data_IF_823781367480
#
_entry.id   IF_823781367480
#
_cell.length_a   1.000
_cell.length_b   1.000
_cell.length_c   1.000
_cell.angle_alpha   90.00
_cell.angle_beta   90.00
_cell.angle_gamma   90.00
#
_symmetry.space_group_name_H-M   'P 1'
#
loop_
_entity.id
_entity.type
_entity.pdbx_description
1 polymer ?
#
# COMPACT_ATOMS: atom_id res chain seq x y z
N UNK A 1 16.74 -27.42 25.69
CA UNK A 1 15.11 -26.97 25.57
C UNK A 1 15.21 -25.63 26.18
N UNK A 2 14.62 -25.15 25.18
CA UNK A 2 14.52 -23.05 26.09
C UNK A 2 13.42 -23.53 26.56
N UNK A 3 12.89 -23.08 27.57
CA UNK A 3 11.47 -22.64 28.15
C UNK A 3 11.14 -21.03 28.01
N UNK A 4 10.21 -20.66 27.33
CA UNK A 4 10.53 -18.76 27.45
C UNK A 4 9.12 -18.73 27.79
N UNK A 5 8.68 -17.62 28.58
CA UNK A 5 7.60 -17.45 28.94
C UNK A 5 6.99 -15.83 28.88
N UNK A 6 5.68 -15.79 28.34
CA UNK A 6 4.90 -14.43 28.45
C UNK A 6 4.86 -13.81 29.37
N UNK A 7 5.95 -12.99 30.06
CA UNK A 7 5.19 -12.24 31.07
C UNK A 7 3.94 -10.87 30.31
N UNK A 8 3.07 -11.45 32.06
CA UNK A 8 1.73 -10.34 31.46
C UNK A 8 1.91 -8.90 31.72
N UNK A 9 1.05 -8.38 31.00
CA UNK A 9 1.48 -6.67 30.95
C UNK A 9 0.20 -5.66 31.47
N UNK A 10 -0.70 -6.56 31.93
CA UNK A 10 -2.05 -5.83 31.75
C UNK A 10 -2.23 -4.75 33.37
N UNK A 11 -1.79 -5.90 34.30
CA UNK A 11 -1.54 -5.44 35.67
C UNK A 11 -0.03 -5.40 36.40
N UNK A 12 0.40 -5.36 35.98
CA UNK A 12 2.19 -5.41 36.23
C UNK A 12 2.98 -5.07 35.80
N UNK A 13 3.80 -3.65 35.80
CA UNK A 13 4.93 -2.89 35.38
C UNK A 13 5.76 -3.88 35.97
N UNK A 14 6.71 -4.52 34.91
CA UNK A 14 8.31 -5.31 35.03
C UNK A 14 8.87 -4.02 35.04
N UNK A 15 10.02 -4.21 35.22
CA UNK A 15 11.79 -3.00 35.74
C UNK A 15 12.02 -3.28 34.35
N UNK A 16 12.09 -4.18 33.43
CA UNK A 16 13.02 -4.56 32.18
C UNK A 16 12.17 -5.04 31.31
N UNK A 17 12.05 -5.19 29.94
CA UNK A 17 11.35 -5.88 29.09
C UNK A 17 11.64 -7.25 28.46
N UNK A 18 12.73 -8.37 29.32
CA UNK A 18 12.72 -9.38 29.52
C UNK A 18 14.00 -9.58 30.04
N UNK A 19 14.32 -10.55 30.61
CA UNK A 19 15.56 -11.20 31.26
C UNK A 19 15.54 -12.82 30.95
N UNK A 20 16.57 -13.31 30.42
CA UNK A 20 16.89 -14.76 30.91
C UNK A 20 17.50 -15.18 32.18
N UNK A 21 17.30 -16.19 32.57
CA UNK A 21 16.82 -16.89 33.91
C UNK A 21 17.74 -18.37 34.10
N UNK A 22 18.47 -18.73 34.82
CA UNK A 22 19.41 -20.07 34.55
C UNK A 22 20.26 -20.21 33.64
N UNK A 23 20.27 -21.37 32.65
CA UNK A 23 21.37 -21.51 32.37
C UNK A 23 20.00 -21.85 30.21
N UNK A 24 19.11 -21.73 30.73
CA UNK A 24 18.19 -21.82 29.21
C UNK A 24 17.08 -21.23 28.98
N UNK A 25 16.54 -20.59 30.27
CA UNK A 25 15.51 -20.10 30.16
C UNK A 25 15.60 -18.54 30.06
N UNK A 26 14.24 -17.82 29.78
CA UNK A 26 14.24 -16.85 30.13
C UNK A 26 12.73 -16.42 29.48
N UNK A 27 12.45 -14.62 30.51
CA UNK A 27 11.17 -14.36 29.94
C UNK A 27 11.06 -12.97 29.42
N UNK A 28 10.12 -12.57 28.59
CA UNK A 28 9.70 -11.24 27.75
C UNK A 28 8.06 -10.61 28.02
N UNK A 29 8.41 -9.37 28.36
CA UNK A 29 6.85 -9.22 28.33
C UNK A 29 5.81 -9.22 27.03
N UNK A 30 4.94 -9.60 27.37
CA UNK A 30 3.88 -10.72 26.36
C UNK A 30 3.07 -9.31 25.29
N UNK A 31 3.41 -8.06 25.19
CA UNK A 31 3.18 -6.67 24.20
C UNK A 31 4.16 -6.39 23.44
N UNK A 32 5.34 -7.46 23.59
CA UNK A 32 6.78 -6.67 22.78
C UNK A 32 6.62 -7.48 21.62
N UNK A 33 6.34 -6.92 20.26
CA UNK A 33 6.57 -7.20 19.12
C UNK A 33 7.35 -8.43 19.12
N UNK A 34 7.56 -9.05 18.24
CA UNK A 34 8.45 -9.69 17.44
C UNK A 34 9.28 -9.28 16.09
N UNK A 35 8.21 -9.02 15.57
CA UNK A 35 8.64 -8.23 13.95
C UNK A 35 9.38 -7.12 14.24
N UNK A 36 9.91 -6.66 15.44
CA UNK A 36 10.44 -5.22 15.71
C UNK A 36 11.89 -5.43 15.50
N UNK A 37 13.06 -4.19 14.82
CA UNK A 37 14.37 -3.96 14.28
C UNK A 37 14.71 -4.74 16.50
N UNK A 38 15.78 -5.55 16.74
CA UNK A 38 16.21 -5.91 18.31
C UNK A 38 15.39 -6.90 18.90
N UNK A 39 14.27 -7.25 18.48
CA UNK A 39 13.18 -7.82 19.30
C UNK A 39 13.87 -8.32 20.70
N UNK A 40 12.94 -7.81 21.69
CA UNK A 40 13.61 -8.17 22.79
C UNK A 40 13.15 -9.68 23.55
N UNK A 41 12.37 -10.65 22.78
CA UNK A 41 12.48 -11.58 22.48
C UNK A 41 13.46 -12.88 22.23
N UNK A 42 14.29 -11.86 20.86
CA UNK A 42 15.36 -12.67 20.40
C UNK A 42 16.62 -12.55 20.76
N UNK A 43 16.69 -10.75 21.25
CA UNK A 43 17.79 -10.70 22.78
C UNK A 43 17.83 -11.83 23.92
N UNK A 44 16.61 -12.31 24.30
CA UNK A 44 16.60 -12.84 25.71
C UNK A 44 17.29 -14.47 25.10
N UNK A 45 16.86 -14.70 23.84
CA UNK A 45 16.94 -15.95 23.36
C UNK A 45 17.94 -16.00 23.12
N UNK A 46 19.30 -15.23 22.50
CA UNK A 46 20.30 -14.85 22.60
C UNK A 46 21.01 -15.44 23.98
N UNK A 47 20.71 -14.16 24.72
CA UNK A 47 21.82 -15.18 26.15
C UNK A 47 21.30 -16.00 26.49
N UNK A 48 20.72 -17.19 26.60
CA UNK A 48 20.57 -18.37 26.15
C UNK A 48 21.39 -19.47 25.94
N UNK A 49 22.45 -18.36 25.17
CA UNK A 49 23.15 -19.48 24.19
C UNK A 49 24.77 -18.73 24.62
N UNK A 50 24.88 -17.57 25.43
CA UNK A 50 26.10 -17.24 26.29
C UNK A 50 26.11 -17.94 27.49
N UNK A 51 27.29 -19.34 27.56
CA UNK A 51 27.54 -19.96 28.40
C UNK A 51 29.11 -19.35 29.51
N UNK A 52 29.34 -18.23 29.47
CA UNK A 52 30.70 -18.00 29.77
C UNK A 52 29.97 -16.68 31.04
N UNK A 53 30.79 -16.17 31.52
CA UNK A 53 31.41 -15.04 32.29
C UNK A 53 32.36 -14.14 31.77
N UNK A 54 32.12 -13.08 32.31
CA UNK A 54 32.85 -11.99 32.10
C UNK A 54 33.63 -11.51 33.29
N UNK A 55 35.34 -10.74 32.90
CA UNK A 55 35.83 -9.90 33.66
C UNK A 55 35.30 -8.73 33.16
N UNK A 56 36.00 -7.66 34.03
CA UNK A 56 35.53 -6.30 33.64
C UNK A 56 35.76 -5.75 32.14
N UNK A 57 37.01 -6.22 31.58
CA UNK A 57 37.05 -6.26 30.18
C UNK A 57 36.40 -6.60 29.07
N UNK A 58 35.78 -7.65 29.37
CA UNK A 58 34.44 -8.43 28.33
C UNK A 58 33.44 -8.16 28.55
N UNK A 59 33.10 -7.60 29.65
CA UNK A 59 31.42 -7.15 29.97
C UNK A 59 31.07 -6.76 28.56
N UNK A 60 31.17 -5.95 28.13
CA UNK A 60 30.15 -5.47 26.88
C UNK A 60 29.95 -6.74 25.63
N UNK A 61 30.73 -7.86 25.59
CA UNK A 61 30.37 -9.41 24.77
C UNK A 61 28.89 -9.51 24.61
N UNK A 62 28.22 -9.61 25.79
CA UNK A 62 27.41 -10.19 26.52
C UNK A 62 25.73 -9.83 25.82
N UNK A 63 26.10 -8.46 26.43
CA UNK A 63 24.92 -7.29 25.51
C UNK A 63 24.56 -6.90 23.98
N UNK A 64 25.85 -6.80 23.71
CA UNK A 64 26.80 -6.53 22.61
C UNK A 64 26.07 -7.62 21.45
N UNK A 65 26.56 -8.89 21.89
CA UNK A 65 26.07 -9.57 20.78
C UNK A 65 24.68 -10.42 20.83
N UNK A 66 24.36 -10.03 21.90
CA UNK A 66 22.89 -10.10 22.15
C UNK A 66 21.55 -9.32 21.16
N UNK A 67 21.99 -8.27 21.28
CA UNK A 67 21.67 -7.05 20.69
C UNK A 67 21.92 -7.00 19.17
N UNK A 68 23.06 -7.77 18.94
CA UNK A 68 23.28 -7.59 17.59
C UNK A 68 22.43 -9.09 17.00
N UNK A 69 22.42 -10.08 17.47
CA UNK A 69 21.68 -11.01 17.23
C UNK A 69 20.60 -10.73 16.86
N UNK A 70 20.05 -10.50 17.75
CA UNK A 70 18.19 -9.92 17.66
C UNK A 70 17.74 -9.26 16.81
N UNK A 71 18.82 -8.04 16.17
CA UNK A 71 18.67 -7.30 15.08
C UNK A 71 18.91 -8.42 13.81
N UNK A 72 19.92 -9.13 13.62
CA UNK A 72 20.00 -9.67 12.32
C UNK A 72 18.77 -10.66 12.35
N UNK A 73 18.25 -11.86 12.92
CA UNK A 73 17.50 -12.44 13.13
C UNK A 73 15.90 -11.66 13.04
N UNK A 74 15.88 -10.54 13.84
CA UNK A 74 14.66 -10.08 13.18
C UNK A 74 14.56 -9.61 11.95
N UNK A 75 15.85 -9.22 11.13
CA UNK A 75 16.01 -9.09 9.84
C UNK A 75 15.99 -10.27 8.73
N UNK A 76 16.52 -11.40 9.34
CA UNK A 76 16.28 -12.38 8.61
C UNK A 76 14.88 -13.22 8.86
N UNK A 77 14.18 -13.45 9.90
CA UNK A 77 13.11 -14.49 10.03
C UNK A 77 12.12 -13.31 10.23
N UNK A 78 11.67 -12.26 10.76
CA UNK A 78 10.60 -11.63 11.55
C UNK A 78 10.27 -10.48 10.37
N UNK A 79 10.83 -10.22 9.25
CA UNK A 79 10.20 -9.23 8.12
C UNK A 79 11.22 -7.81 7.97
N UNK A 80 12.06 -7.69 9.26
CA UNK A 80 12.39 -6.23 9.43
C UNK A 80 12.90 -6.21 8.11
N UNK A 81 13.27 -5.31 6.94
CA UNK A 81 14.04 -5.35 5.92
C UNK A 81 15.12 -4.24 6.41
N UNK A 82 16.32 -4.41 5.41
CA UNK A 82 17.59 -3.91 6.00
C UNK A 82 17.83 -2.59 6.03
N UNK A 83 16.83 -1.58 5.70
CA UNK A 83 17.01 -0.51 6.19
C UNK A 83 16.86 -0.07 7.70
N UNK A 84 15.99 -1.20 8.07
CA UNK A 84 15.56 -1.07 9.60
C UNK A 84 16.75 -1.45 10.30
N UNK A 85 17.23 -2.41 9.96
CA UNK A 85 18.74 -3.47 10.82
C UNK A 85 19.30 -1.80 10.56
N UNK A 86 19.67 -1.06 9.16
CA UNK A 86 20.62 -0.01 9.40
C UNK A 86 20.22 1.26 10.31
N UNK A 87 19.33 1.57 10.26
CA UNK A 87 18.74 2.50 11.51
C UNK A 87 18.78 2.07 13.22
N UNK A 88 18.33 0.46 13.13
CA UNK A 88 18.68 -0.09 14.44
C UNK A 88 20.57 0.45 14.84
N UNK A 89 21.26 -0.23 13.88
CA UNK A 89 22.87 0.13 14.33
C UNK A 89 23.40 1.18 14.23
N UNK A 90 22.59 2.52 13.85
CA UNK A 90 23.26 3.56 13.22
C UNK A 90 23.01 4.20 14.50
N UNK A 91 22.19 3.54 15.84
CA UNK A 91 22.76 3.84 17.18
C UNK A 91 24.07 4.02 17.84
N UNK A 92 24.35 3.46 17.23
CA UNK A 92 25.82 2.62 17.70
C UNK A 92 26.88 3.95 17.40
N UNK A 93 26.48 4.44 16.38
CA UNK A 93 27.44 5.98 15.93
C UNK A 93 27.03 7.03 16.19
N UNK A 94 26.63 7.19 16.79
CA UNK A 94 25.61 8.49 18.03
C UNK A 94 26.68 8.73 19.08
N UNK A 95 27.14 10.00 19.24
CA UNK A 95 27.45 10.26 20.48
C UNK A 95 26.13 10.52 21.61
N UNK A 96 26.19 10.07 23.09
CA UNK A 96 27.73 9.80 23.79
C UNK A 96 28.85 8.31 23.65
N UNK A 97 27.53 7.41 23.35
CA UNK A 97 28.06 5.57 23.34
C UNK A 97 29.15 5.82 22.28
N UNK A 98 29.19 6.32 21.03
CA UNK A 98 30.17 6.14 19.82
C UNK A 98 31.51 6.13 20.87
N UNK A 99 31.79 7.30 21.91
CA UNK A 99 33.24 7.62 21.91
C UNK A 99 33.28 6.65 22.81
N UNK A 100 32.76 5.66 23.76
CA UNK A 100 32.84 5.07 24.75
C UNK A 100 34.07 3.94 24.45
N UNK A 101 35.05 3.44 25.38
CA UNK A 101 36.07 2.01 24.94
C UNK A 101 35.07 1.15 25.41
N UNK A 102 35.05 -0.05 25.17
CA UNK A 102 34.39 -1.20 25.27
C UNK A 102 34.82 -2.02 26.08
N UNK A 103 36.10 -2.26 26.08
CA UNK A 103 36.86 -2.91 26.99
C UNK A 103 36.99 -2.12 28.45
N UNK A 104 36.74 -1.04 28.77
CA UNK A 104 36.43 0.06 29.73
C UNK A 104 35.34 -0.06 30.59
N UNK A 105 34.35 -0.85 31.46
CA UNK A 105 33.53 -0.27 31.34
C UNK A 105 32.51 0.83 31.67
N UNK A 106 34.04 1.40 32.60
CA UNK A 106 33.72 2.67 33.46
C UNK A 106 33.77 3.92 32.54
N UNK A 107 33.95 3.92 31.51
CA UNK A 107 34.09 4.58 30.46
C UNK A 107 32.81 4.64 29.57
N UNK A 108 31.69 3.65 29.91
CA UNK A 108 30.52 3.21 29.23
C UNK A 108 29.42 4.98 29.17
N UNK A 109 28.83 5.18 28.58
CA UNK A 109 28.35 6.36 28.36
C UNK A 109 26.62 5.59 27.34
N UNK A 110 25.66 6.28 27.98
CA UNK A 110 24.27 5.78 27.11
C UNK A 110 24.23 4.35 26.92
N UNK A 111 24.44 3.40 27.51
CA UNK A 111 24.69 1.84 27.00
C UNK A 111 25.67 1.31 25.77
N UNK A 112 26.64 2.73 26.08
CA UNK A 112 27.76 1.76 25.07
C UNK A 112 27.81 0.20 24.68
N UNK A 113 27.84 -0.48 25.63
CA UNK A 113 27.60 -2.13 25.37
C UNK A 113 26.84 -2.30 24.83
N UNK A 114 25.33 -1.89 24.83
CA UNK A 114 24.40 -2.21 23.71
C UNK A 114 24.47 -1.68 22.09
N UNK A 115 24.79 -0.29 22.74
CA UNK A 115 24.31 -0.22 20.94
C UNK A 115 25.82 0.23 19.77
N UNK A 116 27.04 0.63 20.56
CA UNK A 116 28.44 0.67 19.74
C UNK A 116 28.41 -0.68 19.80
N UNK A 117 28.33 -1.93 21.32
CA UNK A 117 29.12 -3.10 20.74
C UNK A 117 27.88 -3.96 19.91
N UNK A 118 26.86 -3.64 19.73
CA UNK A 118 26.07 -4.32 18.67
C UNK A 118 26.83 -3.57 17.16
N UNK A 119 26.75 -2.51 16.99
CA UNK A 119 27.43 -2.08 15.28
C UNK A 119 29.31 -2.46 15.62
N UNK A 120 29.23 -2.63 16.55
CA UNK A 120 30.80 -3.31 16.61
C UNK A 120 30.97 -4.74 16.61
N UNK A 121 30.21 -5.50 16.90
CA UNK A 121 29.35 -7.22 16.91
C UNK A 121 29.45 -7.41 15.66
N UNK A 122 28.54 -6.79 14.77
CA UNK A 122 27.95 -6.71 13.48
C UNK A 122 29.15 -6.37 12.75
N UNK A 123 30.15 -5.59 12.68
CA UNK A 123 31.30 -5.50 12.12
C UNK A 123 31.90 -6.32 11.99
N UNK A 124 32.52 -6.71 13.12
CA UNK A 124 33.45 -8.54 13.37
C UNK A 124 32.71 -9.12 12.76
N UNK A 125 31.02 -9.63 12.85
CA UNK A 125 30.47 -10.90 12.13
C UNK A 125 30.44 -10.80 10.12
N UNK A 126 30.56 -9.07 10.15
CA UNK A 126 30.75 -8.74 8.70
C UNK A 126 31.95 -9.22 8.17
N UNK A 127 33.60 -8.69 8.85
CA UNK A 127 34.19 -8.92 8.51
C UNK A 127 34.88 -10.16 8.32
N UNK A 128 34.57 -11.17 9.86
CA UNK A 128 34.73 -12.64 9.63
C UNK A 128 34.71 -12.95 8.92
N UNK A 129 33.01 -13.28 7.73
CA UNK A 129 32.35 -13.66 6.30
C UNK A 129 33.35 -13.12 5.56
N UNK A 130 33.54 -12.15 5.23
CA UNK A 130 34.35 -11.69 4.30
C UNK A 130 35.38 -12.38 3.98
N UNK A 131 36.91 -12.22 5.17
CA UNK A 131 38.06 -12.83 4.95
C UNK A 131 37.87 -14.23 5.23
N UNK A 132 36.78 -14.67 5.04
CA UNK A 132 36.36 -16.73 5.08
C UNK A 132 36.03 -16.51 3.84
N UNK A 133 35.63 -16.12 2.90
CA UNK A 133 34.40 -16.38 2.38
C UNK A 133 32.95 -17.08 2.85
N UNK A 134 32.64 -16.54 3.72
CA UNK A 134 31.46 -16.91 4.75
C UNK A 134 31.45 -18.68 5.37
N UNK A 135 33.03 -19.12 5.38
CA UNK A 135 33.62 -20.11 6.13
C UNK A 135 33.46 -19.63 8.10
N UNK A 136 33.89 -18.62 8.74
CA UNK A 136 33.57 -17.87 9.80
C UNK A 136 32.53 -17.31 9.83
N UNK A 137 32.05 -16.80 11.45
CA UNK A 137 31.23 -15.91 11.65
C UNK A 137 31.13 -15.39 13.15
N UNK A 138 30.71 -14.42 13.44
CA UNK A 138 30.85 -14.41 14.73
C UNK A 138 30.18 -15.53 15.97
N UNK A 139 29.43 -16.35 15.26
CA UNK A 139 29.01 -17.50 16.41
C UNK A 139 30.02 -18.08 16.68
N UNK A 140 31.21 -18.44 15.93
CA UNK A 140 32.40 -19.12 15.88
C UNK A 140 33.21 -18.62 17.20
N UNK A 141 33.14 -17.53 17.30
CA UNK A 141 34.00 -16.76 18.38
C UNK A 141 33.02 -16.65 19.50
N UNK A 142 31.39 -16.55 19.79
CA UNK A 142 30.83 -17.07 20.53
C UNK A 142 31.00 -18.51 21.21
N UNK A 143 31.31 -19.21 20.15
CA UNK A 143 31.25 -20.78 20.54
C UNK A 143 32.56 -21.10 21.28
N UNK A 144 33.55 -21.03 20.83
CA UNK A 144 35.17 -20.25 21.47
C UNK A 144 34.91 -19.81 22.97
N UNK A 145 33.84 -19.15 22.96
CA UNK A 145 34.25 -18.16 24.15
C UNK A 145 33.57 -19.18 25.21
N UNK A 146 31.98 -19.70 25.02
CA UNK A 146 31.43 -20.57 25.25
C UNK A 146 31.91 -21.58 26.04
N UNK A 147 33.71 -22.15 25.80
CA UNK A 147 34.32 -23.05 26.63
C UNK A 147 35.10 -22.42 27.51
N UNK A 148 35.08 -20.93 27.45
CA UNK A 148 35.87 -20.33 28.83
C UNK A 148 34.92 -20.04 29.95
N UNK A 149 35.80 -20.77 31.34
CA UNK A 149 35.00 -19.81 32.51
C UNK A 149 34.80 -18.50 32.52
N UNK A 150 35.52 -17.70 32.59
CA UNK A 150 35.52 -16.72 32.58
C UNK A 150 36.68 -15.90 31.17
N UNK A 151 35.43 -14.73 30.73
CA UNK A 151 36.33 -13.64 29.58
C UNK A 151 36.77 -12.61 29.78
N UNK A 152 37.54 -12.34 29.02
CA UNK A 152 38.49 -10.72 29.28
C UNK A 152 38.22 -10.48 27.55
N UNK A 153 38.77 -9.01 27.60
CA UNK A 153 38.71 -8.56 26.15
C UNK A 153 39.96 -9.25 25.21
N UNK A 154 40.80 -9.97 25.80
CA UNK A 154 42.38 -10.39 25.01
C UNK A 154 41.56 -11.84 24.90
N UNK A 155 40.64 -12.98 25.77
CA UNK A 155 40.50 -13.72 24.78
C UNK A 155 39.26 -13.66 23.90
N UNK A 156 38.59 -12.35 23.70
CA UNK A 156 38.00 -12.25 22.73
C UNK A 156 38.35 -11.50 21.56
N UNK A 157 39.98 -10.91 21.64
CA UNK A 157 40.60 -10.84 20.33
C UNK A 157 41.37 -12.38 20.03
N UNK A 158 41.53 -13.08 21.02
CA UNK A 158 42.53 -14.66 20.32
C UNK A 158 41.05 -15.28 19.53
N UNK A 159 40.06 -15.08 19.88
CA UNK A 159 38.82 -16.01 19.57
C UNK A 159 38.68 -15.18 17.91
N UNK A 160 38.65 -14.53 17.98
CA UNK A 160 38.51 -13.54 16.61
C UNK A 160 39.54 -14.05 15.22
N UNK A 161 40.87 -13.69 16.15
CA UNK A 161 42.37 -14.11 15.34
C UNK A 161 41.97 -15.83 14.69
N UNK A 162 41.34 -16.52 15.35
CA UNK A 162 41.35 -18.06 15.82
C UNK A 162 40.05 -17.89 14.68
N UNK A 163 39.10 -17.42 14.93
CA UNK A 163 37.53 -17.50 13.56
C UNK A 163 38.42 -16.89 12.35
N UNK A 164 39.24 -15.68 11.96
CA UNK A 164 39.36 -15.13 10.83
C UNK A 164 41.11 -14.80 10.40
N UNK A 165 41.41 -13.80 10.75
CA UNK A 165 42.98 -13.45 10.38
C UNK A 165 43.88 -12.14 11.11
N UNK A 166 44.97 -12.04 11.40
CA UNK A 166 45.17 -11.01 12.14
C UNK A 166 44.73 -9.60 12.21
N UNK A 167 44.20 -9.71 10.46
CA UNK A 167 43.48 -7.74 10.24
C UNK A 167 42.36 -7.95 11.07
N UNK A 168 41.42 -8.97 11.08
CA UNK A 168 40.55 -9.23 12.40
C UNK A 168 40.71 -8.96 13.44
N UNK A 169 41.51 -9.45 14.18
CA UNK A 169 42.21 -9.38 15.66
C UNK A 169 42.22 -7.90 15.79
N UNK A 170 43.25 -6.75 14.44
CA UNK A 170 43.93 -5.70 15.58
C UNK A 170 42.46 -4.88 14.75
N UNK A 171 41.63 -5.08 13.89
CA UNK A 171 40.42 -4.37 14.07
C UNK A 171 39.33 -4.62 15.09
N UNK A 172 39.27 -5.51 15.97
CA UNK A 172 38.82 -5.90 17.03
C UNK A 172 39.35 -5.18 18.00
N UNK A 173 41.08 -5.22 18.63
CA UNK A 173 41.65 -4.58 19.19
C UNK A 173 41.15 -3.30 19.17
N UNK A 174 41.45 -2.49 18.17
CA UNK A 174 40.91 -1.18 17.64
C UNK A 174 39.66 -0.62 18.11
N UNK A 175 38.65 -1.24 17.58
CA UNK A 175 37.76 -1.23 18.27
C UNK A 175 36.62 -1.00 19.52
N UNK A 176 37.24 -2.26 20.20
CA UNK A 176 37.08 -2.28 21.62
C UNK A 176 38.03 -2.19 22.65
N UNK A 177 39.38 -1.53 22.17
CA UNK A 177 40.04 -0.31 23.34
C UNK A 177 40.45 0.70 23.03
N UNK A 178 39.97 1.14 22.18
CA UNK A 178 39.39 3.20 21.61
C UNK A 178 38.08 3.89 21.49
N UNK A 179 38.30 4.84 21.24
CA UNK A 179 36.82 5.51 20.83
C UNK A 179 36.59 5.40 19.71
N UNK A 180 37.19 4.80 19.01
CA UNK A 180 36.94 4.32 17.75
C UNK A 180 35.89 3.71 17.21
N UNK A 181 34.77 3.95 16.39
CA UNK A 181 33.19 3.30 15.91
C UNK A 181 33.50 3.05 14.61
N UNK A 182 32.99 1.91 13.98
CA UNK A 182 33.04 1.38 12.65
C UNK A 182 31.47 2.22 12.22
N UNK A 183 31.89 2.95 10.75
CA UNK A 183 30.53 3.06 9.72
C UNK A 183 29.57 1.81 9.62
N UNK A 184 28.42 2.17 9.97
CA UNK A 184 26.93 1.24 8.87
C UNK A 184 27.42 0.62 7.84
N UNK A 185 27.62 -0.24 7.32
CA UNK A 185 27.56 -1.00 6.05
C UNK A 185 26.14 -0.57 5.48
N UNK A 186 26.48 -0.34 3.86
CA UNK A 186 24.85 -0.04 2.96
C UNK A 186 24.86 -1.64 2.41
N UNK A 187 23.40 -1.85 1.90
CA UNK A 187 22.88 -2.93 1.49
C UNK A 187 23.74 -4.09 0.76
N UNK A 188 24.42 -3.02 -0.38
CA UNK A 188 25.88 -4.09 -0.90
C UNK A 188 26.28 -4.72 0.00
N UNK A 189 27.01 -4.05 0.56
CA UNK A 189 28.17 -4.51 1.55
C UNK A 189 27.45 -5.17 2.61
N UNK A 190 26.21 -5.25 3.21
CA UNK A 190 25.46 -6.22 3.08
C UNK A 190 25.14 -8.22 2.99
N UNK A 191 25.01 -7.52 1.63
CA UNK A 191 24.65 -9.03 0.75
C UNK A 191 25.80 -9.83 0.90
N UNK A 192 27.35 -9.08 0.32
CA UNK A 192 28.32 -9.83 0.29
C UNK A 192 28.83 -10.26 1.24
N UNK A 193 28.49 -10.09 2.25
CA UNK A 193 29.25 -10.63 3.62
C UNK A 193 27.89 -11.76 4.52
N UNK A 194 26.99 -11.62 4.45
CA UNK A 194 25.86 -12.01 4.72
C UNK A 194 25.38 -12.92 3.72
N UNK A 195 25.74 -13.08 2.61
CA UNK A 195 24.75 -13.57 1.82
C UNK A 195 23.50 -12.44 1.10
N UNK A 196 23.11 -13.14 0.02
CA UNK A 196 22.22 -13.20 -0.26
C UNK A 196 20.89 -14.02 0.53
N UNK A 197 20.37 -13.60 1.91
CA UNK A 197 19.53 -14.38 2.15
C UNK A 197 18.49 -15.21 1.35
N UNK A 198 18.19 -16.49 1.73
CA UNK A 198 16.63 -16.90 0.92
C UNK A 198 16.13 -15.72 0.60
N UNK A 199 15.47 -15.82 -0.57
CA UNK A 199 14.48 -14.59 -1.31
C UNK A 199 13.46 -14.82 -0.34
N UNK A 200 12.19 -14.05 0.79
CA UNK A 200 11.53 -13.35 1.42
C UNK A 200 10.27 -12.72 1.30
N UNK A 201 9.38 -13.61 0.02
CA UNK A 201 8.68 -12.96 -0.86
C UNK A 201 7.16 -12.63 0.39
N UNK A 202 6.94 -11.60 0.82
CA UNK A 202 5.91 -10.93 1.45
C UNK A 202 4.52 -10.83 0.41
N UNK A 203 3.46 -10.94 0.36
CA UNK A 203 2.25 -10.29 -0.03
C UNK A 203 1.24 -10.05 0.94
N UNK A 204 0.87 -8.52 0.47
CA UNK A 204 0.14 -7.80 1.41
C UNK A 204 -1.49 -7.46 0.52
N UNK A 205 -2.16 -7.42 1.13
CA UNK A 205 -3.67 -7.13 0.54
C UNK A 205 -4.65 -6.11 1.48
N UNK A 206 -4.88 -5.15 1.31
CA UNK A 206 -6.05 -4.62 2.59
C UNK A 206 -7.27 -4.66 1.58
N UNK A 207 -8.32 -5.60 1.95
CA UNK A 207 -9.41 -5.63 1.52
C UNK A 207 -10.57 -3.86 1.81
N UNK A 208 -9.86 -3.30 2.55
CA UNK A 208 -10.74 -1.71 2.28
C UNK A 208 -10.30 -0.61 1.32
N UNK A 209 -9.09 -1.30 0.51
CA UNK A 209 -8.36 -0.49 -0.10
C UNK A 209 -7.95 -0.87 -1.76
N UNK A 210 -8.05 -2.69 -1.71
CA UNK A 210 -7.14 -2.86 -2.62
C UNK A 210 -8.12 -3.48 -3.51
N UNK A 211 -9.03 -3.31 -3.32
CA UNK A 211 -10.82 -3.93 -3.79
C UNK A 211 -11.31 -2.49 -5.44
N UNK A 212 -11.68 -3.40 -6.44
CA UNK A 212 -12.28 -2.46 -7.13
C UNK A 212 -13.72 -3.49 -8.38
N UNK A 213 -14.37 -2.70 -8.44
CA UNK A 213 -15.43 -3.65 -9.51
C UNK A 213 -15.22 -3.21 -10.31
N UNK A 214 -15.53 -3.42 -11.36
CA UNK A 214 -15.57 -2.88 -12.84
C UNK A 214 -16.26 -3.82 -14.06
N UNK A 215 -17.21 -2.83 -14.40
CA UNK A 215 -18.07 -3.96 -15.56
C UNK A 215 -19.29 -2.86 -16.22
N UNK A 216 -20.34 -3.44 -17.04
CA UNK A 216 -21.22 -2.57 -17.50
C UNK A 216 -21.90 -1.59 -16.59
N UNK A 217 -22.06 -1.81 -15.10
CA UNK A 217 -22.63 -0.64 -14.46
C UNK A 217 -21.82 -0.01 -14.00
N UNK A 218 -20.59 0.05 -13.67
CA UNK A 218 -20.17 1.08 -12.99
C UNK A 218 -17.99 0.29 -13.19
N UNK A 219 -17.47 1.32 -12.89
CA UNK A 219 -15.90 1.35 -12.70
C UNK A 219 -15.28 2.02 -11.38
N UNK A 220 -15.70 1.42 -10.35
CA UNK A 220 -15.42 1.93 -9.06
C UNK A 220 -14.75 1.48 -7.89
N UNK A 221 -14.07 1.89 -6.89
CA UNK A 221 -13.48 1.15 -5.91
C UNK A 221 -14.24 0.48 -4.96
N UNK A 222 -13.81 -0.47 -4.48
CA UNK A 222 -15.54 -1.56 -3.52
C UNK A 222 -14.10 -1.42 -2.21
N UNK A 223 -15.18 -2.24 -0.97
CA UNK A 223 -14.51 -2.64 -0.14
C UNK A 223 -15.21 -3.84 0.60
N UNK A 224 -14.44 -4.95 1.60
CA UNK A 224 -15.44 -6.18 1.84
C UNK A 224 -16.41 -5.23 3.29
N UNK A 225 -17.42 -6.39 3.00
CA UNK A 225 -18.49 -6.66 2.37
C UNK A 225 -18.62 -6.57 1.04
N UNK A 226 -17.84 -7.16 0.22
CA UNK A 226 -18.06 -6.80 -1.15
C UNK A 226 -19.63 -7.33 -2.21
N UNK A 227 -20.28 -6.19 -2.62
CA UNK A 227 -21.86 -6.30 -3.28
C UNK A 227 -21.56 -6.17 -4.53
N UNK A 228 -22.10 -6.93 -5.53
CA UNK A 228 -21.71 -6.57 -7.13
C UNK A 228 -22.97 -6.94 -7.61
N UNK A 229 -23.22 -6.60 -8.51
CA UNK A 229 -23.95 -6.75 -10.21
C UNK A 229 -23.87 -8.16 -10.64
N UNK A 230 -24.76 -9.26 -10.85
CA UNK A 230 -24.02 -10.33 -12.21
C UNK A 230 -23.63 -9.16 -13.53
N UNK A 231 -22.55 -10.34 -13.76
CA UNK A 231 -21.57 -9.67 -15.17
C UNK A 231 -20.67 -8.37 -14.67
N UNK A 232 -20.14 -8.11 -13.07
CA UNK A 232 -19.58 -7.07 -12.94
C UNK A 232 -18.18 -8.17 -12.51
N UNK A 233 -16.85 -7.55 -12.96
CA UNK A 233 -15.37 -8.22 -12.61
C UNK A 233 -14.83 -7.55 -10.88
N UNK A 234 -14.66 -8.40 -10.26
CA UNK A 234 -14.06 -8.03 -9.18
C UNK A 234 -12.58 -7.67 -9.42
N UNK A 235 -11.89 -6.93 -9.81
CA UNK A 235 -10.29 -6.75 -9.52
C UNK A 235 -9.63 -6.50 -8.15
N UNK A 236 -8.65 -7.25 -7.94
CA UNK A 236 -8.22 -7.52 -6.81
C UNK A 236 -6.53 -6.71 -6.70
N UNK A 237 -6.05 -5.65 -5.93
CA UNK A 237 -4.62 -5.70 -6.22
C UNK A 237 -3.54 -6.15 -5.19
N UNK A 238 -3.12 -6.51 -5.12
CA UNK A 238 -1.78 -7.10 -3.73
C UNK A 238 -0.64 -6.21 -4.39
N UNK A 239 0.14 -6.23 -3.22
CA UNK A 239 1.47 -5.64 -2.88
C UNK A 239 2.65 -6.98 -2.94
N UNK A 240 3.36 -7.06 -3.51
CA UNK A 240 4.60 -8.35 -3.85
C UNK A 240 6.02 -7.37 -2.95
N UNK A 241 6.56 -8.00 -1.95
CA UNK A 241 7.83 -7.40 -1.50
C UNK A 241 8.73 -8.47 -1.58
N UNK A 242 10.12 -8.80 -1.71
CA UNK A 242 11.11 -9.43 -1.81
C UNK A 242 11.50 -8.70 -0.31
N UNK A 243 12.27 -9.06 0.95
CA UNK A 243 12.54 -8.69 1.81
C UNK A 243 14.02 -9.36 1.77
N UNK A 244 13.60 -9.79 1.45
CA UNK A 244 15.37 -11.68 1.46
C UNK A 244 16.61 -10.82 0.08
N UNK A 245 17.55 -11.91 0.58
CA UNK A 245 18.60 -10.88 -0.11
C UNK A 245 19.13 -11.85 -1.58
N UNK A 246 17.74 -12.46 -1.69
CA UNK A 246 18.10 -13.09 -3.04
C UNK A 246 16.97 -12.86 -3.89
N UNK A 247 17.41 -12.90 -4.97
CA UNK A 247 15.94 -13.11 -6.49
C UNK A 247 15.23 -14.42 -5.92
N UNK A 248 13.72 -14.09 -5.92
CA UNK A 248 12.79 -15.16 -5.32
C UNK A 248 11.53 -14.80 -6.64
N UNK A 249 10.78 -16.29 -6.88
CA UNK A 249 9.96 -16.49 -7.57
C UNK A 249 8.59 -16.27 -6.60
N UNK A 250 7.44 -15.78 -7.28
CA UNK A 250 6.28 -15.23 -6.47
C UNK A 250 4.77 -15.67 -7.23
N UNK A 251 3.86 -16.13 -6.66
CA UNK A 251 2.86 -16.82 -7.37
C UNK A 251 1.78 -16.45 -6.25
N UNK A 252 0.81 -15.70 -7.16
CA UNK A 252 -0.06 -14.76 -5.91
C UNK A 252 -1.70 -15.61 -6.82
N UNK A 253 -2.69 -16.03 -5.94
CA UNK A 253 -4.01 -17.11 -6.37
C UNK A 253 -4.75 -16.26 -6.03
N UNK A 254 -5.90 -15.88 -7.59
CA UNK A 254 -7.08 -15.71 -6.57
C UNK A 254 -8.08 -17.16 -6.57
N UNK A 255 -8.95 -17.32 -6.05
CA UNK A 255 -9.82 -18.47 -5.69
C UNK A 255 -11.51 -17.75 -5.11
N UNK A 256 -12.32 -18.71 -5.79
CA UNK A 256 -13.55 -18.62 -5.39
C UNK A 256 -13.98 -19.91 -4.80
N UNK A 257 -14.46 -20.01 -3.85
CA UNK A 257 -14.45 -21.26 -3.08
C UNK A 257 -12.83 -21.86 -3.63
N UNK A 258 -12.85 -23.22 -3.34
CA UNK A 258 -11.68 -23.65 -3.62
C UNK A 258 -11.01 -24.18 -5.35
N UNK A 259 -11.92 -23.20 -5.94
CA UNK A 259 -11.30 -23.37 -7.76
C UNK A 259 -10.40 -21.89 -7.66
N UNK A 260 -9.69 -21.92 -8.09
CA UNK A 260 -8.42 -21.08 -8.52
C UNK A 260 -8.75 -20.29 -9.58
N UNK A 261 -9.38 -18.98 -9.76
CA UNK A 261 -10.22 -18.78 -11.07
C UNK A 261 -9.13 -16.88 -11.53
N UNK A 262 -7.94 -17.12 -10.77
CA UNK A 262 -6.93 -16.40 -11.61
C UNK A 262 -5.39 -16.80 -10.84
N UNK A 263 -4.61 -16.41 -11.89
CA UNK A 263 -3.18 -16.72 -11.01
C UNK A 263 -2.21 -15.10 -11.94
N UNK A 264 -1.28 -15.03 -10.98
CA UNK A 264 -0.34 -13.85 -11.57
C UNK A 264 1.21 -14.72 -10.61
N UNK A 265 2.10 -14.47 -11.62
CA UNK A 265 3.81 -15.04 -11.12
C UNK A 265 4.74 -14.08 -11.56
N UNK A 266 5.65 -14.28 -11.17
CA UNK A 266 7.18 -13.62 -11.48
C UNK A 266 8.36 -13.58 -10.27
N UNK A 267 9.33 -12.80 -10.80
CA UNK A 267 10.03 -12.64 -9.94
C UNK A 267 10.97 -11.19 -9.41
N UNK A 268 11.28 -11.60 -8.42
CA UNK A 268 11.43 -9.97 -7.65
C UNK A 268 13.01 -10.51 -7.37
N UNK A 269 13.86 -9.18 -7.40
CA UNK A 269 14.99 -9.11 -7.06
C UNK A 269 14.98 -8.90 -5.41
N UNK A 270 16.18 -8.98 -4.79
CA UNK A 270 16.35 -8.16 -3.67
C UNK A 270 16.14 -6.92 -3.66
N UNK A 271 14.76 -6.91 -2.36
CA UNK A 271 14.80 -4.93 -1.80
C UNK A 271 13.35 -4.79 -3.23
N UNK A 272 13.36 -5.82 -3.83
CA UNK A 272 12.18 -5.49 -5.11
C UNK A 272 10.66 -5.22 -4.62
N UNK A 273 9.81 -4.54 -5.17
CA UNK A 273 8.39 -4.30 -5.03
C UNK A 273 7.91 -4.44 -5.92
N UNK A 274 6.90 -5.05 -6.28
CA UNK A 274 5.77 -4.55 -7.77
C UNK A 274 4.26 -4.80 -6.93
N UNK A 275 3.37 -4.57 -7.54
CA UNK A 275 1.94 -4.87 -7.55
C UNK A 275 1.52 -5.79 -8.67
N UNK A 276 0.56 -7.14 -8.05
CA UNK A 276 0.08 -7.95 -8.95
C UNK A 276 -1.45 -7.44 -8.98
N UNK A 277 -1.94 -7.65 -10.15
CA UNK A 277 -3.27 -7.42 -10.76
C UNK A 277 -4.49 -8.63 -11.09
N UNK A 278 -5.46 -9.06 -10.36
CA UNK A 278 -5.92 -10.42 -10.28
C UNK A 278 -7.54 -9.76 -10.66
N UNK A 279 -8.28 -10.54 -11.59
CA UNK A 279 -9.74 -10.16 -11.87
C UNK A 279 -10.53 -10.77 -11.82
N UNK A 280 -11.60 -11.37 -11.32
CA UNK A 280 -12.50 -12.75 -11.62
C UNK A 280 -14.33 -11.91 -11.81
N UNK A 281 -14.04 -12.34 -13.27
CA UNK A 281 -16.13 -12.36 -13.31
C UNK A 281 -16.93 -12.85 -12.65
N UNK A 282 -17.76 -12.41 -12.51
CA UNK A 282 -19.42 -13.30 -11.72
C UNK A 282 -20.15 -13.17 -12.48
N UNK A 283 -20.93 -13.85 -12.97
CA UNK A 283 -22.24 -14.13 -13.75
C UNK A 283 -23.18 -14.23 -13.27
N UNK A 284 -23.08 -14.98 -12.07
CA UNK A 284 -24.69 -15.58 -11.25
C UNK A 284 -25.02 -15.09 -10.25
N UNK A 285 -26.04 -14.24 -9.63
CA UNK A 285 -26.15 -14.30 -8.15
C UNK A 285 -25.95 -15.62 -7.73
N UNK A 286 -25.62 -14.73 -6.13
CA UNK A 286 -24.94 -15.92 -5.10
C UNK A 286 -24.01 -15.14 -4.15
N UNK A 287 -23.67 -15.68 -3.35
CA UNK A 287 -23.06 -15.56 -2.04
C UNK A 287 -21.16 -16.39 -2.48
N UNK A 288 -20.62 -15.51 -2.78
CA UNK A 288 -19.41 -16.10 -2.58
C UNK A 288 -18.00 -16.29 -1.73
N UNK A 289 -17.18 -17.53 -1.52
CA UNK A 289 -16.11 -16.61 -0.43
C UNK A 289 -14.95 -16.67 -1.33
N UNK A 290 -14.08 -15.54 -1.36
CA UNK A 290 -12.85 -15.31 -2.58
C UNK A 290 -12.23 -15.56 -1.22
N UNK A 291 -10.97 -15.66 -1.65
CA UNK A 291 -9.55 -15.78 -0.78
C UNK A 291 -8.29 -15.64 -1.94
N UNK A 292 -7.01 -14.81 -1.34
CA UNK A 292 -6.26 -14.29 -1.83
C UNK A 292 -5.00 -13.58 -0.92
N UNK A 293 -3.91 -13.76 -0.84
CA UNK A 293 -2.49 -13.56 0.25
C UNK A 293 -2.95 -13.99 1.36
N UNK A 294 -3.82 -15.47 1.70
CA UNK A 294 -4.15 -16.15 3.07
C UNK A 294 -5.45 -15.58 3.47
N UNK A 295 -5.76 -14.17 2.89
CA UNK A 295 -6.71 -13.61 3.33
C UNK A 295 -8.37 -14.28 2.86
N UNK A 296 -9.31 -13.65 3.36
CA UNK A 296 -10.53 -14.58 3.20
C UNK A 296 -11.72 -13.45 3.53
N UNK A 297 -12.92 -12.95 2.03
CA UNK A 297 -13.67 -12.47 2.50
C UNK A 297 -14.93 -13.01 1.88
N UNK A 298 -16.01 -12.40 2.05
CA UNK A 298 -17.13 -13.03 0.90
C UNK A 298 -17.92 -12.11 -0.03
N UNK A 299 -17.91 -12.08 -1.34
CA UNK A 299 -18.52 -11.52 -2.31
C UNK A 299 -20.31 -11.74 -2.50
N UNK A 300 -20.82 -10.62 -2.61
CA UNK A 300 -22.34 -11.11 -2.59
C UNK A 300 -22.60 -10.71 -3.96
N UNK A 301 -23.09 -11.06 -5.16
CA UNK A 301 -23.55 -10.93 -6.24
C UNK A 301 -24.94 -11.22 -6.11
N UNK A 302 -25.73 -9.95 -6.83
CA UNK A 302 -26.92 -9.92 -7.03
C UNK A 302 -27.62 -9.52 -8.93
N UNK A 303 -28.64 -9.60 -9.46
CA UNK A 303 -29.30 -9.28 -10.24
C UNK A 303 -28.90 -8.10 -9.81
N UNK A 304 -28.55 -7.28 -11.53
CA UNK A 304 -28.72 -5.51 -11.72
C UNK A 304 -29.85 -5.26 -11.16
N UNK A 305 -29.69 -3.58 -10.68
CA UNK A 305 -30.54 -2.93 -10.33
C UNK A 305 -31.41 -2.85 -11.73
N UNK A 306 -32.45 -2.37 -11.86
CA UNK A 306 -33.42 -1.69 -13.12
C UNK A 306 -33.84 -0.59 -12.51
N UNK A 307 -33.12 0.85 -12.88
CA UNK A 307 -33.31 2.06 -12.27
C UNK A 307 -34.65 2.78 -12.90
N UNK A 308 -35.48 3.89 -12.17
CA UNK A 308 -36.74 4.06 -13.23
C UNK A 308 -36.54 5.35 -13.05
N UNK A 309 -36.95 5.89 -14.23
CA UNK A 309 -37.37 7.43 -14.54
C UNK A 309 -37.91 8.09 -12.99
N UNK A 310 -37.82 8.86 -12.06
CA UNK A 310 -38.72 9.34 -11.25
C UNK A 310 -38.80 10.50 -11.23
N UNK A 311 -38.35 11.99 -11.78
CA UNK A 311 -38.96 13.06 -12.35
C UNK A 311 -38.40 13.55 -13.92
N UNK A 312 -39.26 14.44 -14.48
CA UNK A 312 -38.94 14.66 -15.72
C UNK A 312 -39.15 16.61 -15.44
N UNK A 313 -38.00 17.06 -16.29
CA UNK A 313 -38.68 18.40 -16.34
C UNK A 313 -37.84 18.86 -17.82
N UNK A 314 -38.48 20.30 -18.47
CA UNK A 314 -38.09 20.74 -19.97
C UNK A 314 -38.00 22.11 -19.93
N UNK A 315 -36.82 22.51 -20.44
CA UNK A 315 -36.61 23.61 -20.72
C UNK A 315 -36.05 24.14 -22.00
N UNK A 316 -36.94 25.41 -22.66
CA UNK A 316 -37.91 26.37 -22.53
C UNK A 316 -39.20 25.52 -22.92
N UNK A 317 -39.93 26.41 -21.69
CA UNK A 317 -41.45 25.54 -21.65
C UNK A 317 -42.29 26.57 -22.98
N UNK A 318 -41.12 27.12 -23.28
CA UNK A 318 -42.33 27.78 -24.55
C UNK A 318 -41.39 28.19 -25.61
N UNK A 319 -41.59 27.93 -26.78
CA UNK A 319 -40.59 27.81 -27.96
C UNK A 319 -41.62 28.26 -29.28
N UNK A 320 -40.71 28.64 -30.04
CA UNK A 320 -41.39 29.06 -31.72
C UNK A 320 -41.37 27.76 -32.15
N UNK A 321 -41.97 28.13 -33.22
CA UNK A 321 -42.16 26.90 -34.14
C UNK A 321 -40.92 26.41 -34.91
N UNK A 322 -40.33 25.17 -34.82
CA UNK A 322 -38.73 24.68 -35.36
C UNK A 322 -37.88 24.73 -34.51
N UNK A 323 -37.93 25.35 -33.28
CA UNK A 323 -36.91 25.55 -31.84
C UNK A 323 -37.34 24.31 -31.21
N UNK A 324 -35.92 23.79 -30.41
CA UNK A 324 -35.47 23.05 -29.81
C UNK A 324 -36.09 23.21 -28.23
N UNK A 325 -37.00 22.60 -27.49
CA UNK A 325 -36.35 22.47 -26.16
C UNK A 325 -35.42 21.21 -25.42
N UNK A 326 -35.02 21.03 -24.64
CA UNK A 326 -33.91 20.30 -23.49
C UNK A 326 -35.32 19.58 -22.64
N UNK A 327 -35.69 18.49 -23.07
CA UNK A 327 -36.31 17.40 -21.66
C UNK A 327 -34.94 16.84 -21.02
N UNK A 328 -34.81 16.41 -19.67
CA UNK A 328 -33.64 16.18 -18.64
C UNK A 328 -34.87 15.21 -17.82
N UNK A 329 -34.53 14.11 -17.83
CA UNK A 329 -35.26 12.90 -16.74
C UNK A 329 -34.05 12.87 -15.99
N UNK A 330 -34.51 12.67 -14.49
CA UNK A 330 -33.82 11.90 -13.13
C UNK A 330 -34.24 10.66 -13.15
N UNK A 331 -33.42 9.70 -13.67
CA UNK A 331 -32.81 8.27 -12.95
C UNK A 331 -32.42 7.75 -11.87
N UNK A 332 -33.16 7.52 -10.96
CA UNK A 332 -33.14 6.82 -9.54
C UNK A 332 -32.90 5.57 -9.40
N UNK A 333 -31.95 4.76 -8.76
CA UNK A 333 -31.32 2.97 -8.05
C UNK A 333 -31.55 3.38 -6.80
N UNK A 334 -32.62 3.24 -6.06
CA UNK A 334 -32.83 2.61 -4.73
C UNK A 334 -32.03 1.33 -4.49
N UNK A 335 -31.53 0.82 -5.08
CA UNK A 335 -31.19 -0.74 -5.01
C UNK A 335 -29.52 -0.86 -4.27
N UNK A 336 -29.12 -1.62 -3.39
CA UNK A 336 -27.70 -1.89 -3.02
C UNK A 336 -26.41 -2.46 -4.00
N UNK A 337 -27.33 -2.40 -5.48
CA UNK A 337 -26.73 -2.58 -6.60
C UNK A 337 -26.33 -1.48 -8.13
N UNK A 338 -25.67 -1.58 -8.39
CA UNK A 338 -25.77 -0.72 -9.94
C UNK A 338 -27.02 -1.25 -10.84
N UNK A 339 -27.44 -0.74 -11.85
CA UNK A 339 -27.61 -0.94 -12.93
C UNK A 339 -27.88 -0.03 -13.70
N UNK A 340 -28.63 -0.47 -15.06
CA UNK A 340 -28.80 0.78 -16.42
C UNK A 340 -30.34 0.62 -16.83
N UNK A 341 -30.77 1.87 -17.31
CA UNK A 341 -31.96 1.87 -17.94
C UNK A 341 -31.84 2.63 -19.02
N UNK A 342 -32.63 2.21 -20.18
CA UNK A 342 -32.51 3.02 -21.37
C UNK A 342 -33.82 4.42 -21.43
N UNK A 343 -33.77 5.58 -21.68
CA UNK A 343 -34.56 6.17 -21.15
C UNK A 343 -34.81 6.78 -23.02
N UNK A 344 -35.93 6.46 -23.39
CA UNK A 344 -37.07 6.79 -24.32
C UNK A 344 -37.04 8.31 -24.47
N UNK A 345 -36.93 9.18 -25.34
CA UNK A 345 -37.33 10.50 -25.25
C UNK A 345 -38.43 10.51 -26.30
N UNK A 346 -39.94 10.96 -26.19
CA UNK A 346 -40.82 11.08 -26.64
C UNK A 346 -41.16 12.60 -27.42
N UNK A 347 -42.04 12.71 -28.17
CA UNK A 347 -42.56 13.98 -29.17
C UNK A 347 -43.60 13.35 -29.37
N UNK A 348 -44.85 13.73 -29.07
CA UNK A 348 -46.46 13.62 -29.14
C UNK A 348 -46.85 11.79 -29.46
N UNK A 349 -45.60 10.97 -28.03
CA UNK A 349 -45.92 9.67 -28.17
C UNK A 349 -44.79 9.02 -28.84
N UNK A 350 -44.18 9.47 -29.90
CA UNK A 350 -42.88 8.61 -30.70
C UNK A 350 -41.94 9.14 -30.36
N UNK A 351 -40.87 8.25 -30.06
CA UNK A 351 -39.75 7.88 -29.74
C UNK A 351 -38.55 8.77 -30.73
N UNK A 352 -38.38 9.94 -30.58
CA UNK A 352 -36.98 10.51 -31.25
C UNK A 352 -35.60 10.62 -30.96
N UNK A 353 -35.47 9.98 -29.60
CA UNK A 353 -33.97 9.73 -28.76
C UNK A 353 -34.19 8.91 -27.76
N UNK A 354 -32.95 7.91 -27.69
CA UNK A 354 -32.78 7.21 -26.71
C UNK A 354 -31.65 7.28 -26.45
N UNK A 355 -31.44 7.50 -24.71
CA UNK A 355 -30.16 7.51 -24.01
C UNK A 355 -29.97 6.20 -22.57
N UNK A 356 -29.21 5.97 -22.61
CA UNK A 356 -28.71 4.15 -21.31
C UNK A 356 -27.81 5.10 -20.79
N UNK A 357 -28.32 5.14 -19.30
CA UNK A 357 -27.94 5.45 -18.44
C UNK A 357 -26.96 4.67 -17.42
N UNK A 358 -26.14 4.55 -16.82
CA UNK A 358 -26.03 3.49 -15.71
C UNK A 358 -25.84 4.14 -14.14
N UNK A 359 -26.20 4.04 -13.30
CA UNK A 359 -26.78 4.33 -11.90
C UNK A 359 -25.90 3.64 -11.03
N UNK A 360 -25.48 4.61 -9.96
CA UNK A 360 -24.41 3.57 -8.96
C UNK A 360 -25.40 2.85 -7.87
N UNK A 361 -25.24 2.45 -6.81
CA UNK A 361 -26.44 1.90 -5.72
C UNK A 361 -26.85 2.98 -4.86
N UNK A 362 -27.91 3.42 -4.22
CA UNK A 362 -28.50 3.93 -4.13
C UNK A 362 -28.12 5.69 -4.03
N UNK A 363 -28.38 5.82 -5.91
CA UNK A 363 -27.58 7.04 -6.15
C UNK A 363 -29.18 7.41 -7.86
N UNK A 364 -28.85 8.57 -7.97
CA UNK A 364 -29.32 9.25 -9.34
C UNK A 364 -28.62 9.90 -10.01
N UNK A 365 -29.21 9.59 -11.15
CA UNK A 365 -28.26 10.26 -12.45
C UNK A 365 -29.60 11.03 -13.10
N UNK A 366 -28.68 12.22 -13.96
CA UNK A 366 -29.63 12.89 -15.14
C UNK A 366 -29.25 12.93 -16.15
N UNK A 367 -29.98 12.95 -17.48
CA UNK A 367 -30.20 12.24 -18.48
C UNK A 367 -31.10 13.34 -19.36
N UNK A 368 -30.60 14.05 -20.48
CA UNK A 368 -31.26 14.80 -21.24
C UNK A 368 -31.12 14.70 -23.02
N UNK A 369 -32.03 14.94 -23.52
CA UNK A 369 -31.90 14.79 -24.94
C UNK A 369 -32.61 16.36 -25.53
N UNK A 370 -32.07 16.74 -26.36
CA UNK A 370 -33.03 18.19 -27.40
C UNK A 370 -34.23 17.36 -28.39
N UNK A 371 -35.24 18.03 -28.03
CA UNK A 371 -36.46 17.82 -29.10
C UNK A 371 -36.74 18.59 -29.93
N UNK A 372 -36.89 18.65 -31.09
CA UNK A 372 -37.05 19.99 -32.04
C UNK A 372 -38.90 19.63 -31.94
N UNK A 373 -39.34 20.74 -32.08
CA UNK A 373 -41.06 21.16 -32.30
C UNK A 373 -41.78 21.66 -33.20
N UNK A 374 -42.20 21.20 -34.47
CA UNK A 374 -42.22 21.54 -35.68
C UNK A 374 -44.03 21.80 -35.67
N UNK A 375 -44.32 21.64 -35.16
CA UNK A 375 -46.39 21.98 -34.90
C UNK A 375 -46.39 22.99 -34.17
N UNK A 376 -47.51 23.96 -34.05
CA UNK A 376 -47.83 24.87 -33.23
C UNK A 376 -49.14 24.63 -32.80
N UNK A 377 -49.22 25.07 -31.56
CA UNK A 377 -49.94 24.89 -29.99
C UNK A 377 -49.21 24.10 -28.81
N UNK A 378 -50.37 23.19 -28.26
CA UNK A 378 -49.22 22.62 -26.99
C UNK A 378 -49.02 21.22 -27.34
N UNK A 379 -47.67 20.72 -27.57
CA UNK A 379 -47.18 20.00 -27.62
C UNK A 379 -46.26 18.85 -26.51
N UNK A 380 -46.21 17.37 -26.81
CA UNK A 380 -46.43 16.80 -25.30
C UNK A 380 -44.69 16.34 -26.00
N UNK A 381 -44.06 16.11 -24.69
CA UNK A 381 -42.67 16.28 -25.01
C UNK A 381 -42.05 14.46 -23.21
N UNK A 382 -41.78 13.75 -23.70
CA UNK A 382 -41.74 13.26 -22.80
C UNK A 382 -40.40 12.40 -22.39
N UNK A 383 -40.20 11.42 -21.32
CA UNK A 383 -39.37 10.27 -21.59
C UNK A 383 -40.02 9.44 -20.17
N UNK A 384 -39.69 8.30 -20.74
CA UNK A 384 -39.91 6.64 -20.52
C UNK A 384 -41.67 6.56 -20.13
N UNK A 385 -42.99 7.53 -20.67
CA UNK A 385 -44.24 7.15 -20.12
C UNK A 385 -44.22 8.36 -19.59
N UNK A 386 -43.87 9.08 -18.96
CA UNK A 386 -44.11 11.03 -18.78
C UNK A 386 -43.81 11.38 -19.90
N UNK A 387 -44.99 12.71 -19.23
CA UNK A 387 -44.81 13.62 -20.72
C UNK A 387 -45.15 15.36 -19.60
N UNK A 388 -44.86 15.99 -20.37
CA UNK A 388 -45.01 17.23 -19.94
C UNK A 388 -45.64 18.64 -21.16
N UNK A 389 -46.61 19.33 -21.05
CA UNK A 389 -46.35 20.12 -22.15
C UNK A 389 -45.79 21.37 -22.02
N UNK A 390 -45.54 21.08 -23.72
CA UNK A 390 -44.66 23.07 -24.13
C UNK A 390 -45.13 23.35 -25.17
N UNK A 391 -45.33 24.72 -24.83
CA UNK A 391 -46.40 25.49 -25.79
C UNK A 391 -45.45 26.15 -26.96
N UNK A 392 -45.96 25.91 -28.08
CA UNK A 392 -45.48 26.42 -29.14
C UNK A 392 -46.29 27.44 -30.34
N UNK A 393 -45.52 28.52 -30.10
CA UNK A 393 -46.21 29.74 -30.75
C UNK A 393 -45.85 29.72 -32.03
N UNK A 394 -47.27 30.29 -32.79
CA UNK A 394 -47.48 30.08 -34.20
C UNK A 394 -46.77 31.53 -34.75
N UNK A 395 -45.67 31.26 -35.43
CA UNK A 395 -45.58 32.41 -36.47
C UNK A 395 -46.49 33.25 -37.10
N UNK A 396 -46.82 33.81 -36.77
CA UNK A 396 -48.03 34.99 -37.36
C UNK A 396 -47.38 35.63 -38.39
N UNK A 397 -46.57 35.29 -39.84
CA UNK A 397 -46.41 36.31 -40.23
C UNK A 397 -47.48 37.87 -40.77
N UNK A 398 -47.30 38.58 -40.01
CA UNK A 398 -48.18 39.73 -40.48
C UNK A 398 -47.34 40.26 -41.42
N UNK A 399 -47.46 39.32 -43.05
CA UNK A 399 -48.03 40.38 -43.85
C UNK A 399 -48.76 41.48 -44.18
N UNK A 400 -47.73 42.68 -43.60
CA UNK A 400 -48.39 44.06 -43.85
C UNK A 400 -49.38 44.22 -45.38
N UNK A 401 -50.76 44.03 -45.74
CA UNK A 401 -50.60 44.04 -47.40
C UNK A 401 -50.78 46.12 -47.71
N UNK A 402 -49.75 46.50 -48.78
CA UNK A 402 -50.06 47.32 -49.05
C UNK A 402 -48.79 48.61 -48.94
N UNK A 403 -48.10 48.30 -49.90
CA UNK A 403 -46.99 49.50 -50.64
C UNK A 403 -46.75 49.02 -51.90
N UNK A 404 -47.47 49.60 -53.05
CA UNK A 404 -46.97 49.80 -53.98
C UNK A 404 -45.77 50.60 -54.26
N UNK A 405 -45.18 50.40 -55.34
CA UNK A 405 -44.08 50.98 -55.70
C UNK A 405 -44.76 52.17 -57.03
N UNK A 406 -44.11 53.62 -57.08
CA UNK A 406 -43.42 53.75 -57.86
C UNK A 406 -42.15 54.18 -57.93
N UNK A 407 -40.74 54.36 -58.41
CA UNK A 407 -39.29 54.95 -59.26
C UNK A 407 -39.89 56.37 -58.79
N UNK A 408 -38.27 56.75 -57.75
CA UNK A 408 -37.67 58.23 -58.73
C UNK A 408 -36.09 57.99 -58.05
N UNK A 409 -35.07 58.27 -59.10
CA UNK A 409 -33.59 58.61 -58.85
C UNK A 409 -33.52 59.90 -57.94
N UNK A 410 -32.35 59.33 -57.05
CA UNK A 410 -31.46 60.62 -56.51
C UNK A 410 -29.70 59.77 -56.18
N UNK A 411 -29.38 60.52 -56.30
CA UNK A 411 -28.26 60.64 -56.39
C UNK A 411 -27.33 61.44 -55.08
N UNK A 412 -26.57 61.24 -54.02
CA UNK A 412 -25.36 62.24 -53.62
C UNK A 412 -24.71 61.27 -52.87
N UNK A 413 -23.31 61.14 -53.02
CA UNK A 413 -21.90 61.22 -52.17
C UNK A 413 -22.13 62.02 -50.81
N UNK A 414 -21.28 61.38 -49.37
CA UNK A 414 -21.05 62.01 -48.60
C UNK A 414 -20.38 61.40 -47.39
N UNK A 415 -19.25 61.31 -47.24
CA UNK A 415 -18.46 60.59 -46.26
C UNK A 415 -18.83 61.27 -44.75
N UNK A 416 -17.90 60.14 -43.81
CA UNK A 416 -16.98 60.16 -42.65
C UNK A 416 -17.78 58.87 -41.91
N UNK A 417 -16.82 57.87 -41.38
CA UNK A 417 -15.43 58.05 -40.51
C UNK A 417 -15.84 58.45 -38.86
N UNK A 418 -15.20 57.65 -37.79
CA UNK A 418 -14.87 57.01 -37.03
C UNK A 418 -15.25 56.37 -35.94
N UNK A 419 -15.01 55.20 -35.46
CA UNK A 419 -14.33 54.11 -35.80
C UNK A 419 -13.76 53.10 -34.13
N UNK A 420 -13.06 51.90 -34.15
CA UNK A 420 -12.18 51.12 -33.68
C UNK A 420 -12.86 50.16 -32.42
N UNK A 421 -12.49 49.31 -32.84
CA UNK A 421 -11.89 48.57 -31.71
C UNK A 421 -12.47 47.13 -30.36
N UNK A 422 -12.53 46.33 -30.47
CA UNK A 422 -11.52 45.02 -30.19
C UNK A 422 -12.11 44.36 -29.93
N UNK A 423 -11.06 43.18 -30.43
CA UNK A 423 -11.51 41.55 -30.27
C UNK A 423 -9.99 41.09 -29.08
N UNK A 424 -10.80 40.26 -28.26
CA UNK A 424 -10.23 39.67 -26.98
C UNK A 424 -9.87 38.06 -27.26
N UNK A 425 -8.71 37.56 -27.30
CA UNK A 425 -8.63 36.61 -26.97
C UNK A 425 -9.44 35.60 -26.37
#
# INVERSE_FOLDING_TARGET
>A
MVFAVAAPTDKVGWAVQGVQVGDTDFWARANRPIDSAGSTWLHEYVHTRQSFQTTESGQWITEATATWYAALLSHQQEGVGFPGLSEYLERGTRSPQAESVLAEPSDWANNAHYWKGALVSGELDRRLRLATDGGATLQRVLAALNDHGSVSNEDILAAVAEAGTAAERDAAERLTTTSDAPAVWDSEAHRDAFGGDAALLRVGFDPATDLRATGPYRNATTAAPVTLAAGERLSVRTAVENLGGATGEYTVTLRVGDAVVATTNGTLAPDGRTNASLAHRFAEPGRYTVSIAGERFTVRVRQPATPSVTDLSVEPTTVARGDEVTVTATVTNDDSVPGNTTVAFTRGGETVATRTVAVGPNDRETVSATVELTEPGQQRVGANGESLAVSVESTSRTSVPGFGVPAAVGAIAGVLAVGRLRSGR
#
